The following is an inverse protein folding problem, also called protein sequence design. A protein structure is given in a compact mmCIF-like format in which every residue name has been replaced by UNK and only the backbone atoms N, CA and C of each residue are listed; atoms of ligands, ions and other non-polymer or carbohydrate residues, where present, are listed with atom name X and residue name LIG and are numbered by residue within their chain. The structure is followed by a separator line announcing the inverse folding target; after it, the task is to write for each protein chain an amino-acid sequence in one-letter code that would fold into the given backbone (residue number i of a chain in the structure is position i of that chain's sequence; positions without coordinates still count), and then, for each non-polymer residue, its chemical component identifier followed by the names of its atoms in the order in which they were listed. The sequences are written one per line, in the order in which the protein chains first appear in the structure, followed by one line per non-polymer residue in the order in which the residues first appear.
data_IF_262460685798
#
_entry.id   IF_262460685798
#
_cell.length_a   1.000
_cell.length_b   1.000
_cell.length_c   1.000
_cell.angle_alpha   90.00
_cell.angle_beta   90.00
_cell.angle_gamma   90.00
#
_symmetry.space_group_name_H-M   'P 1'
#
loop_
_entity.id
_entity.type
_entity.pdbx_description
1 polymer ?
#
# COMPACT_ATOMS: atom_id res chain seq x y z
N UNK A 1 12.57 17.23 -2.97
CA UNK A 1 11.60 18.33 -2.62
C UNK A 1 11.05 17.28 -1.97
N UNK A 2 10.23 17.74 -1.21
CA UNK A 2 9.10 16.72 -0.19
C UNK A 2 7.82 16.79 -1.21
N UNK A 3 7.24 15.65 -1.29
CA UNK A 3 6.35 15.13 -2.22
C UNK A 3 5.08 14.38 -1.15
N UNK A 4 5.43 14.06 0.27
CA UNK A 4 4.60 13.39 0.87
C UNK A 4 3.19 13.54 1.00
N UNK A 5 3.14 15.07 0.53
CA UNK A 5 1.16 14.94 0.12
C UNK A 5 0.50 14.35 -1.06
N UNK A 6 1.68 14.44 -2.15
CA UNK A 6 1.32 13.79 -3.57
C UNK A 6 1.21 12.29 -3.52
N UNK A 7 2.64 11.95 -3.09
CA UNK A 7 1.94 10.74 -3.00
C UNK A 7 0.87 10.06 -2.27
N UNK A 8 0.32 10.72 -1.20
CA UNK A 8 -0.32 9.99 0.13
C UNK A 8 -2.00 10.37 -1.20
N UNK A 9 -2.07 11.50 -2.16
CA UNK A 9 -3.09 11.74 -3.08
C UNK A 9 -3.00 10.42 -3.85
N UNK A 10 -1.76 10.19 -4.31
CA UNK A 10 -2.10 9.13 -5.65
C UNK A 10 -2.49 7.76 -4.86
N UNK A 11 -2.23 7.20 -3.72
CA UNK A 11 -2.12 6.31 -2.51
C UNK A 11 -3.60 6.52 -2.54
N UNK A 12 -4.47 7.31 -2.15
CA UNK A 12 -5.83 7.43 -1.97
C UNK A 12 -6.59 7.23 -3.53
N UNK A 13 -6.01 7.33 -4.35
CA UNK A 13 -6.50 7.50 -5.62
C UNK A 13 -6.37 5.73 -5.96
N UNK A 14 -5.85 5.35 -5.76
CA UNK A 14 -5.31 3.27 -5.71
C UNK A 14 -6.26 2.96 -4.93
N UNK A 15 -6.51 3.32 -3.58
CA UNK A 15 -7.23 2.80 -2.78
C UNK A 15 -8.91 2.58 -3.30
N UNK A 16 -9.38 3.82 -3.83
CA UNK A 16 -10.62 4.45 -4.23
C UNK A 16 -10.59 3.41 -5.29
N UNK A 17 -9.46 3.10 -6.55
CA UNK A 17 -9.90 2.35 -7.44
C UNK A 17 -10.04 0.65 -7.19
N UNK A 18 -9.28 0.40 -6.18
CA UNK A 18 -9.36 -0.83 -5.41
C UNK A 18 -11.05 -1.12 -5.03
N UNK A 19 -11.55 -0.08 -4.13
CA UNK A 19 -13.01 -0.31 -3.96
C UNK A 19 -14.26 -0.47 -5.01
N UNK A 20 -13.83 0.30 -6.30
CA UNK A 20 -14.69 0.11 -6.99
C UNK A 20 -14.34 -1.20 -8.13
N UNK A 21 -13.37 -1.62 -7.72
CA UNK A 21 -12.86 -3.04 -8.90
C UNK A 21 -13.54 -3.91 -7.97
N UNK A 22 -13.70 -3.75 -6.52
CA UNK A 22 -14.56 -4.85 -5.81
C UNK A 22 -16.09 -5.05 -6.20
N UNK A 23 -16.73 -3.93 -6.51
CA UNK A 23 -18.24 -4.29 -6.28
C UNK A 23 -18.36 -4.63 -7.78
N UNK A 24 -17.43 -4.57 -8.94
CA UNK A 24 -17.45 -5.04 -10.42
C UNK A 24 -16.84 -7.08 -10.10
N UNK A 25 -16.22 -7.15 -9.38
CA UNK A 25 -15.64 -8.46 -9.00
C UNK A 25 -14.53 -9.11 -9.31
N UNK A 26 -13.50 -7.70 -9.75
CA UNK A 26 -12.51 -8.01 -10.13
C UNK A 26 -10.90 -7.93 -9.33
N UNK A 27 -10.82 -9.45 -8.80
CA UNK A 27 -10.43 -9.37 -7.43
C UNK A 27 -9.32 -9.32 -7.58
N UNK A 28 -8.10 -9.61 -8.69
CA UNK A 28 -6.97 -9.71 -9.09
C UNK A 28 -6.73 -7.86 -9.00
N UNK A 29 -7.25 -7.27 -9.89
CA UNK A 29 -6.96 -5.60 -9.76
C UNK A 29 -7.31 -5.34 -8.60
N UNK A 30 -8.12 -5.74 -7.57
CA UNK A 30 -8.27 -4.95 -6.28
C UNK A 30 -7.20 -5.30 -5.47
N UNK A 31 -6.47 -6.53 -5.79
CA UNK A 31 -5.07 -7.40 -4.75
C UNK A 31 -4.02 -6.58 -5.02
N UNK A 32 -3.89 -6.07 -6.82
CA UNK A 32 -3.04 -5.38 -6.77
C UNK A 32 -2.86 -3.26 -6.92
N UNK A 33 -4.43 -2.98 -6.95
CA UNK A 33 -4.33 -2.17 -6.29
C UNK A 33 -3.81 -1.56 -5.08
N UNK A 34 -4.42 -2.76 -3.70
CA UNK A 34 -4.26 -2.31 -2.81
C UNK A 34 -2.83 -2.72 -1.94
N UNK A 35 -1.64 -3.42 -3.13
CA UNK A 35 -0.68 -3.32 -3.16
C UNK A 35 0.10 -1.56 -2.94
N UNK A 36 -0.04 -1.54 -4.28
CA UNK A 36 0.12 -0.22 -4.76
C UNK A 36 -0.29 1.04 -4.02
N UNK A 37 -1.74 0.75 -3.49
CA UNK A 37 -2.23 2.60 -2.19
C UNK A 37 -1.03 2.12 -0.88
N UNK A 38 -0.72 0.78 -0.66
CA UNK A 38 0.19 0.62 0.80
C UNK A 38 1.67 0.95 0.64
N UNK A 39 1.85 1.04 -0.72
CA UNK A 39 3.60 1.42 -1.47
C UNK A 39 3.54 2.83 -1.29
N UNK A 40 2.97 3.45 -2.17
CA UNK A 40 2.70 4.94 -1.80
C UNK A 40 2.28 5.53 -0.41
N UNK A 41 1.35 4.93 0.31
CA UNK A 41 1.15 5.56 1.69
C UNK A 41 2.82 5.13 2.54
N UNK A 42 3.17 4.32 2.80
CA UNK A 42 4.13 4.08 3.16
C UNK A 42 5.53 5.03 2.95
N UNK A 43 5.45 4.75 1.12
CA UNK A 43 6.46 6.20 0.59
C UNK A 43 5.96 7.60 1.19
N UNK A 44 4.86 7.90 1.53
CA UNK A 44 4.34 9.32 1.41
C UNK A 44 5.01 9.47 3.33
N UNK A 45 4.77 8.55 4.09
CA UNK A 45 4.90 8.32 5.46
C UNK A 45 6.86 8.84 5.41
N UNK A 46 7.61 7.79 5.26
CA UNK A 46 9.26 8.24 5.13
C UNK A 46 9.13 9.41 4.23
N UNK A 47 8.73 9.74 3.16
CA UNK A 47 8.67 10.97 2.81
C UNK A 47 8.96 12.31 3.56
N UNK A 48 7.37 11.96 4.37
CA UNK A 48 7.70 13.11 5.45
C UNK A 48 8.66 13.57 6.44
N UNK A 49 9.27 12.39 6.67
CA UNK A 49 10.54 12.32 7.46
C UNK A 49 11.38 12.60 7.17
N UNK A 50 11.77 12.66 5.70
CA UNK A 50 12.69 13.07 4.80
C UNK A 50 13.38 12.46 4.53
N UNK A 51 13.49 10.70 4.32
CA UNK A 51 13.56 9.48 3.45
C UNK A 51 13.03 9.81 2.30
N UNK A 52 13.84 9.74 1.59
CA UNK A 52 13.46 9.10 -0.16
C UNK A 52 13.72 7.66 -0.15
N UNK A 53 13.13 6.55 -0.40
CA UNK A 53 12.84 5.58 -0.72
C UNK A 53 12.64 5.06 -2.25
N UNK A 54 13.57 4.30 -2.84
CA UNK A 54 13.34 3.30 -4.13
C UNK A 54 12.77 2.24 -4.16
N UNK A 55 12.28 1.67 -4.76
CA UNK A 55 11.99 0.24 -4.50
C UNK A 55 10.23 -0.26 -4.75
N UNK A 56 9.86 -1.37 -4.40
CA UNK A 56 8.78 -1.89 -4.62
C UNK A 56 8.17 -2.63 -3.36
N UNK A 57 9.00 -2.86 -2.45
CA UNK A 57 8.96 -4.28 -1.62
C UNK A 57 8.18 -3.35 -0.34
N UNK A 58 7.21 -3.62 -0.04
CA UNK A 58 6.44 -2.97 1.21
C UNK A 58 6.76 -3.26 2.91
N UNK A 59 7.70 -4.50 2.93
CA UNK A 59 8.12 -5.07 3.79
C UNK A 59 9.57 -4.08 4.03
N UNK A 60 10.25 -4.02 3.06
CA UNK A 60 11.56 -2.93 3.22
C UNK A 60 10.99 -1.57 4.00
N UNK A 61 10.19 -1.21 3.12
CA UNK A 61 9.11 0.35 3.70
C UNK A 61 9.25 0.08 4.82
N UNK A 62 8.11 -1.02 5.39
CA UNK A 62 7.81 -0.35 6.92
C UNK A 62 8.81 -0.85 7.29
N UNK A 63 10.25 -2.09 7.53
CA UNK A 63 10.85 -1.88 8.20
C UNK A 63 11.89 -0.80 8.75
N UNK A 64 11.90 0.12 7.47
CA UNK A 64 12.22 1.79 7.77
C UNK A 64 11.52 2.23 8.71
N UNK A 65 10.02 2.72 8.43
CA UNK A 65 8.66 2.99 9.47
C UNK A 65 8.82 2.95 10.37
N UNK A 66 9.12 1.42 10.91
CA UNK A 66 9.34 0.49 12.58
C UNK A 66 10.58 1.14 13.24
N UNK A 67 11.22 1.92 12.74
CA UNK A 67 12.00 2.76 13.51
C UNK A 67 11.92 4.25 14.14
N UNK A 68 10.93 4.38 13.38
CA UNK A 68 10.37 5.95 14.05
C UNK A 68 8.71 5.46 14.63
N UNK A 69 7.88 4.77 14.39
CA UNK A 69 7.08 3.64 15.87
C UNK A 69 6.71 2.37 15.07
N UNK A 70 6.95 1.73 16.34
CA UNK A 70 7.35 0.71 16.77
C UNK A 70 5.72 -0.67 16.61
N UNK A 71 4.77 0.96 16.90
CA UNK A 71 3.30 0.06 16.11
C UNK A 71 2.91 -0.26 15.26
N UNK A 72 3.76 -0.03 14.50
CA UNK A 72 3.49 -0.58 12.68
C UNK A 72 4.22 -1.87 12.11
N UNK A 73 4.93 -2.32 13.35
CA UNK A 73 5.21 -3.76 13.67
C UNK A 73 3.97 -4.55 13.28
N UNK A 74 3.20 -3.86 13.84
CA UNK A 74 1.80 -4.75 13.64
C UNK A 74 1.40 -5.57 12.21
N UNK A 75 1.82 -4.69 11.59
CA UNK A 75 1.77 -4.92 9.61
C UNK A 75 2.76 -5.60 8.81
N UNK A 76 3.06 -6.41 9.85
CA UNK A 76 4.61 -6.98 8.66
C UNK A 76 4.37 -8.54 8.34
N UNK A 77 3.16 -8.92 8.70
CA UNK A 77 1.96 -9.74 7.90
C UNK A 77 1.48 -9.51 6.82
N UNK A 78 0.66 -8.29 6.98
CA UNK A 78 0.29 -7.67 6.15
C UNK A 78 0.86 -7.21 4.78
N UNK A 79 1.82 -6.53 5.06
CA UNK A 79 2.92 -5.84 4.11
C UNK A 79 3.67 -7.17 3.13
N UNK A 80 3.76 -8.67 3.67
CA UNK A 80 4.01 -9.53 3.09
C UNK A 80 3.33 -10.36 1.84
N UNK A 81 1.80 -10.40 2.42
CA UNK A 81 0.58 -10.64 2.00
C UNK A 81 0.43 -9.82 0.76
N UNK A 82 0.69 -8.68 1.04
CA UNK A 82 0.33 -7.29 -0.36
C UNK A 82 1.91 -7.43 -1.13
N UNK A 83 2.90 -7.84 -0.58
CA UNK A 83 4.17 -8.09 -1.69
C UNK A 83 3.82 -9.02 -2.65
N UNK A 84 2.96 -10.07 -2.32
CA UNK A 84 2.76 -11.11 -3.15
C UNK A 84 1.56 -10.96 -4.41
N UNK A 85 1.38 -9.76 -4.57
CA UNK A 85 0.17 -8.79 -4.66
C UNK A 85 0.66 -8.85 -6.16
N UNK A 86 1.68 -8.14 -6.07
CA UNK A 86 2.70 -6.66 -7.44
C UNK A 86 2.82 -7.54 -8.26
N UNK A 87 3.47 -8.56 -8.52
CA UNK A 87 3.89 -9.48 -10.02
C UNK A 87 3.05 -10.16 -10.27
N UNK A 88 2.13 -11.17 -9.64
CA UNK A 88 1.30 -12.11 -10.38
C UNK A 88 0.23 -11.91 -10.94
N UNK A 89 -0.29 -10.65 -10.47
CA UNK A 89 -1.81 -10.00 -10.18
C UNK A 89 -1.93 -9.33 -11.99
N UNK A 90 -0.86 -9.02 -12.37
CA UNK A 90 -0.50 -8.55 -14.04
C UNK A 90 -0.26 -9.59 -14.84
N UNK A 91 0.47 -10.90 -14.61
CA UNK A 91 0.74 -11.32 -15.78
C UNK A 91 0.37 -13.04 -15.62
N UNK A 92 -0.16 -13.30 -16.91
CA UNK A 92 -0.41 -14.70 -16.51
C UNK A 92 0.60 -15.73 -16.83
N UNK A 93 1.60 -15.48 -16.92
CA UNK A 93 2.73 -16.08 -16.98
C UNK A 93 3.61 -16.56 -15.86
N UNK A 94 3.08 -15.84 -14.86
CA UNK A 94 3.28 -16.23 -13.32
C UNK A 94 2.43 -17.57 -12.84
N UNK A 95 1.56 -17.99 -13.50
CA UNK A 95 0.59 -19.30 -13.49
C UNK A 95 0.72 -19.90 -14.61
N UNK A 96 0.93 -21.50 -13.98
CA UNK A 96 0.94 -23.14 -14.84
C UNK A 96 -0.12 -22.47 -16.16
N UNK A 97 -1.63 -22.61 -15.92
CA UNK A 97 -2.26 -21.76 -17.27
C UNK A 97 -3.53 -21.26 -16.25
N UNK A 98 -4.00 -20.40 -17.65
CA UNK A 98 -5.66 -19.44 -16.97
C UNK A 98 -4.96 -18.15 -17.22
N UNK A 99 -5.87 -17.22 -16.95
CA UNK A 99 -5.14 -15.86 -16.83
C UNK A 99 -5.23 -15.14 -15.14
N UNK A 100 -4.25 -14.32 -15.00
CA UNK A 100 -4.02 -13.61 -13.66
C UNK A 100 -5.20 -13.64 -12.77
N UNK A 101 -6.65 -12.93 -13.53
CA UNK A 101 -7.62 -13.25 -13.16
C UNK A 101 -8.35 -14.39 -12.06
N UNK A 102 -8.10 -15.31 -13.03
CA UNK A 102 -9.21 -16.37 -12.90
C UNK A 102 -8.14 -17.21 -11.15
N UNK A 103 -7.00 -16.86 -10.60
CA UNK A 103 -6.48 -17.50 -9.44
C UNK A 103 -6.58 -16.94 -8.10
N UNK A 104 -7.23 -15.63 -8.18
CA UNK A 104 -7.52 -14.38 -7.11
C UNK A 104 -9.03 -14.86 -6.68
N UNK A 105 -9.12 -14.75 -5.39
CA UNK A 105 -10.89 -15.03 -4.96
C UNK A 105 -11.54 -13.70 -4.06
N UNK A 106 -12.41 -13.57 -3.80
CA UNK A 106 -13.23 -12.44 -3.12
C UNK A 106 -12.86 -12.30 -1.29
N UNK A 107 -12.25 -13.41 -1.00
CA UNK A 107 -11.75 -13.06 0.28
C UNK A 107 -10.14 -12.99 0.28
N UNK A 108 -9.32 -12.69 -0.66
CA UNK A 108 -7.99 -12.06 -0.98
C UNK A 108 -8.76 -11.05 -1.15
N UNK A 109 -9.05 -10.71 -2.40
CA UNK A 109 -9.47 -9.23 -2.48
C UNK A 109 -9.91 -8.05 -1.23
N UNK A 110 -11.11 -9.19 -0.51
CA UNK A 110 -11.18 -8.24 0.66
C UNK A 110 -10.29 -8.28 1.75
N UNK A 111 -9.66 -9.18 2.26
CA UNK A 111 -8.41 -9.26 3.23
C UNK A 111 -7.09 -8.06 2.63
N UNK A 112 -7.06 -7.96 1.22
CA UNK A 112 -6.27 -6.79 0.28
C UNK A 112 -6.70 -5.48 0.64
N UNK A 113 -7.80 -5.31 0.93
CA UNK A 113 -8.45 -3.97 0.93
C UNK A 113 -8.60 -3.44 2.29
N UNK A 114 -8.84 -4.68 3.60
CA UNK A 114 -8.28 -4.18 4.70
C UNK A 114 -7.11 -3.83 5.02
N UNK A 115 -6.30 -4.43 4.65
CA UNK A 115 -4.95 -3.96 4.90
C UNK A 115 -4.67 -2.71 4.54
N UNK A 116 -4.50 -2.83 3.20
CA UNK A 116 -4.73 -1.30 2.20
C UNK A 116 -5.12 -0.21 3.24
N UNK A 117 -5.92 -0.80 3.45
CA UNK A 117 -6.84 0.88 4.50
C UNK A 117 -6.40 1.23 5.46
N UNK A 118 -5.77 -0.15 6.74
CA UNK A 118 -5.12 0.57 7.55
C UNK A 118 -4.04 1.16 7.77
N UNK A 119 -3.12 0.73 6.41
CA UNK A 119 -2.08 0.74 6.20
C UNK A 119 -2.39 2.39 5.69
N UNK A 120 -2.67 2.94 5.12
CA UNK A 120 -3.26 4.10 4.84
C UNK A 120 -3.28 5.21 5.85
N UNK A 121 -4.00 4.64 6.64
CA UNK A 121 -4.58 5.76 7.69
C UNK A 121 -3.91 5.81 8.72
N UNK A 122 -2.52 5.11 9.07
CA UNK A 122 -1.63 4.92 9.70
C UNK A 122 -0.49 5.75 9.35
N UNK A 123 -0.02 5.66 7.78
CA UNK A 123 0.69 6.48 7.39
C UNK A 123 0.01 8.28 7.20
N UNK A 124 -0.90 8.67 6.80
CA UNK A 124 -2.06 9.42 6.78
C UNK A 124 -1.40 10.11 7.76
N UNK A 125 -1.39 9.90 9.02
CA UNK A 125 -1.50 10.24 10.02
C UNK A 125 0.20 10.43 10.67
N UNK A 126 0.92 9.82 10.34
CA UNK A 126 2.09 10.28 10.23
C UNK A 126 2.63 11.38 9.75
N UNK A 127 2.08 11.49 8.42
CA UNK A 127 1.94 12.70 7.73
C UNK A 127 1.57 13.93 7.70
N UNK A 128 0.49 13.75 8.52
CA UNK A 128 -0.55 14.82 8.95
C UNK A 128 0.39 15.41 10.33
N UNK A 129 1.18 14.24 11.28
CA UNK A 129 1.83 15.19 12.28
C UNK A 129 2.70 16.05 12.02
N UNK A 130 3.73 15.67 10.82
CA UNK A 130 4.82 15.88 10.49
C UNK A 130 4.34 17.58 10.26
N UNK A 131 3.48 17.53 8.97
CA UNK A 131 2.84 18.59 8.49
C UNK A 131 2.52 19.74 9.93
N UNK A 132 2.03 19.48 10.84
CA UNK A 132 1.81 20.07 12.21
C UNK A 132 2.89 20.69 12.59
N UNK A 133 3.84 20.01 12.85
CA UNK A 133 4.64 20.28 13.66
C UNK A 133 5.95 21.18 12.99
N UNK A 134 5.59 21.37 11.66
CA UNK A 134 6.66 22.11 10.53
C UNK A 134 5.78 23.24 10.29
N UNK A 135 4.27 23.68 10.70
CA UNK A 135 3.53 24.67 10.85
C UNK A 135 3.77 25.45 12.15
N UNK A 136 4.28 24.58 12.89
CA UNK A 136 4.30 25.25 14.51
C UNK A 136 6.02 25.76 14.67
N UNK A 137 6.32 25.61 13.79
CA UNK A 137 8.10 26.34 13.82
C UNK A 137 8.03 27.71 13.23
#
# INVERSE_FOLDING_TARGET
MERSLDLLKDAEDFLGAAEDLYKTGRWAKVCFNCQQSAELALKAALNSLGLERRGHDLSELLSELVKYSEELKRFQDAVKKLDQYYIPTRYANTFFSGSAMEHYTKSQAEEALQYAREIFREAEGIVAEREAAKRGR
#
